data_IF_852460499719
#
_entry.id   IF_852460499719
#
_cell.length_a   1.000
_cell.length_b   1.000
_cell.length_c   1.000
_cell.angle_alpha   90.00
_cell.angle_beta   90.00
_cell.angle_gamma   90.00
#
_symmetry.space_group_name_H-M   'P 1'
#
loop_
_entity.id
_entity.type
_entity.pdbx_description
1 polymer ?
#
# COMPACT_ATOMS: atom_id res chain seq x y z
N UNK A 1 -16.51 -4.64 13.03
CA UNK A 1 -16.20 -3.48 12.55
C UNK A 1 -16.55 -2.36 13.27
N UNK A 2 -15.53 -1.47 13.68
CA UNK A 2 -15.76 0.10 14.69
C UNK A 2 -15.27 0.75 14.30
N UNK A 3 -15.77 1.58 14.72
CA UNK A 3 -15.42 3.14 14.26
C UNK A 3 -15.05 3.88 15.65
N UNK A 4 -13.70 4.39 15.58
CA UNK A 4 -13.03 5.22 16.91
C UNK A 4 -14.28 6.65 17.06
N UNK A 5 -13.77 6.70 18.45
CA UNK A 5 -14.98 7.73 18.95
C UNK A 5 -14.89 9.30 18.36
N UNK A 6 -13.62 9.75 17.83
CA UNK A 6 -12.78 10.80 17.70
C UNK A 6 -12.83 10.78 15.92
N UNK A 7 -13.81 9.87 14.96
CA UNK A 7 -13.45 9.76 14.09
C UNK A 7 -14.96 10.33 13.32
N UNK A 8 -14.25 11.28 12.34
CA UNK A 8 -15.48 12.37 11.78
C UNK A 8 -15.78 11.88 10.28
N UNK A 9 -17.21 11.51 9.46
CA UNK A 9 -17.22 11.78 8.26
C UNK A 9 -17.15 9.83 7.79
N UNK A 10 -16.98 9.14 8.33
CA UNK A 10 -16.93 7.55 7.97
C UNK A 10 -18.17 6.66 9.19
N UNK A 11 -19.14 6.19 9.01
CA UNK A 11 -20.09 5.39 9.78
C UNK A 11 -19.73 3.84 9.73
N UNK A 12 -20.07 3.05 10.69
CA UNK A 12 -20.32 1.37 10.69
C UNK A 12 -21.18 1.59 9.77
N UNK A 13 -20.67 1.03 8.85
CA UNK A 13 -21.36 0.12 7.89
C UNK A 13 -21.20 1.04 6.14
N UNK A 14 -20.31 1.58 6.21
CA UNK A 14 -20.01 2.85 4.83
C UNK A 14 -19.23 1.44 4.22
N UNK A 15 -19.24 1.36 3.10
CA UNK A 15 -18.34 1.19 1.97
C UNK A 15 -17.23 1.68 1.73
N UNK A 16 -15.77 1.61 2.29
CA UNK A 16 -14.74 2.40 1.69
C UNK A 16 -13.82 1.92 1.35
N UNK A 17 -13.00 2.65 1.01
CA UNK A 17 -11.23 2.38 -0.04
C UNK A 17 -10.33 2.88 1.46
N UNK A 18 -9.52 2.57 1.63
CA UNK A 18 -8.28 2.38 2.27
C UNK A 18 -6.53 2.39 1.62
N UNK A 19 -5.99 3.32 1.99
CA UNK A 19 -4.70 3.05 2.19
C UNK A 19 -4.13 2.41 3.39
N UNK A 20 -3.16 1.54 3.60
CA UNK A 20 -2.84 1.63 4.53
C UNK A 20 -0.78 2.05 3.87
N UNK A 21 -0.33 3.11 4.74
CA UNK A 21 0.90 3.17 4.99
C UNK A 21 1.75 2.40 4.68
N UNK A 22 2.87 2.25 4.12
CA UNK A 22 4.03 1.10 4.54
C UNK A 22 4.78 1.28 5.62
N UNK A 23 4.41 2.09 7.00
CA UNK A 23 5.00 1.24 7.81
C UNK A 23 4.62 0.63 8.82
N UNK A 24 3.32 0.41 8.25
CA UNK A 24 2.25 -0.50 9.27
C UNK A 24 1.98 -2.05 8.71
N UNK A 25 1.51 -2.86 9.48
CA UNK A 25 1.25 -4.30 9.08
C UNK A 25 0.55 -3.88 7.60
N UNK A 26 0.71 -4.74 6.69
CA UNK A 26 0.06 -4.79 5.03
C UNK A 26 -1.63 -4.91 5.34
N UNK A 27 -2.08 -4.70 4.20
CA UNK A 27 -3.56 -4.92 3.69
C UNK A 27 -3.74 -6.60 3.90
N UNK A 28 -3.19 -7.61 4.09
CA UNK A 28 -3.40 -9.26 3.72
C UNK A 28 -3.99 -9.84 4.82
N UNK A 29 -5.08 -9.10 5.14
CA UNK A 29 -6.06 -9.21 6.22
C UNK A 29 -7.25 -9.01 6.18
N UNK A 30 -8.20 -9.94 6.85
CA UNK A 30 -9.79 -10.03 6.71
C UNK A 30 -9.83 -8.61 7.47
N UNK A 31 -9.19 -7.75 8.83
CA UNK A 31 -9.33 -6.50 9.16
C UNK A 31 -8.05 -6.25 9.28
N UNK A 32 -8.22 -4.51 9.24
CA UNK A 32 -7.04 -3.89 9.27
C UNK A 32 -7.61 -2.75 10.20
N UNK A 33 -6.34 -1.57 10.60
CA UNK A 33 -6.65 -0.65 11.51
C UNK A 33 -5.81 0.52 10.56
N UNK A 34 -6.69 1.14 10.40
CA UNK A 34 -6.42 2.23 9.50
C UNK A 34 -6.49 3.58 9.94
N UNK A 35 -5.93 5.21 9.95
CA UNK A 35 -6.51 6.25 10.42
C UNK A 35 -7.15 6.89 9.52
N UNK A 36 -8.58 7.48 9.87
CA UNK A 36 -9.53 8.30 9.58
C UNK A 36 -9.01 8.91 8.01
N UNK A 37 -7.78 9.56 7.75
CA UNK A 37 -7.20 10.29 7.00
C UNK A 37 -6.89 9.65 5.83
N UNK A 38 -6.41 8.60 6.08
CA UNK A 38 -6.33 7.49 4.68
C UNK A 38 -7.50 6.82 4.34
N UNK A 39 -9.05 6.82 4.39
CA UNK A 39 -10.07 5.96 3.97
C UNK A 39 -10.35 7.18 3.58
N UNK A 40 -11.08 6.34 2.39
CA UNK A 40 -12.29 7.48 1.54
C UNK A 40 -13.30 6.47 0.81
N UNK A 41 -14.49 6.77 0.43
CA UNK A 41 -15.97 6.58 0.16
C UNK A 41 -15.55 5.58 -1.14
N UNK A 42 -16.00 4.13 -1.30
CA UNK A 42 -16.27 3.81 -2.55
C UNK A 42 -16.53 4.31 -3.19
N UNK A 43 -16.64 4.77 -4.63
CA UNK A 43 -17.09 5.24 -5.82
C UNK A 43 -18.63 4.97 -6.06
N UNK A 44 -19.44 4.99 -6.48
CA UNK A 44 -21.02 4.41 -6.48
C UNK A 44 -20.94 3.66 -7.94
N UNK A 45 -20.03 4.24 -8.61
CA UNK A 45 -20.38 3.35 -10.15
C UNK A 45 -19.11 2.23 -10.11
N UNK A 46 -18.92 1.87 -9.32
CA UNK A 46 -17.67 0.58 -9.17
C UNK A 46 -17.87 -0.15 -8.30
N UNK A 47 -17.27 -1.32 -8.61
CA UNK A 47 -17.45 -3.21 -7.96
C UNK A 47 -16.45 -2.82 -7.19
N UNK A 48 -16.46 -3.61 -5.79
CA UNK A 48 -15.20 -3.73 -4.67
C UNK A 48 -13.93 -4.26 -5.59
N UNK A 49 -13.92 -5.11 -6.26
CA UNK A 49 -12.74 -5.80 -7.08
C UNK A 49 -12.01 -4.45 -7.44
N UNK A 50 -12.81 -3.73 -8.15
CA UNK A 50 -12.07 -2.35 -9.17
C UNK A 50 -11.92 -1.77 -8.31
N UNK A 51 -12.73 -0.94 -7.40
CA UNK A 51 -12.40 -0.28 -6.75
C UNK A 51 -11.09 -0.04 -5.44
N UNK A 52 -10.82 -1.55 -5.41
CA UNK A 52 -9.17 -1.97 -4.93
C UNK A 52 -8.42 -1.58 -5.54
N UNK A 53 -7.92 -1.36 -6.60
CA UNK A 53 -7.07 -0.82 -7.71
C UNK A 53 -7.15 0.78 -7.63
N UNK A 54 -7.46 1.43 -7.42
CA UNK A 54 -8.29 3.00 -7.44
C UNK A 54 -7.11 3.32 -6.19
N UNK A 55 -6.88 2.95 -4.94
CA UNK A 55 -6.27 4.64 -4.30
C UNK A 55 -4.77 4.71 -4.71
N UNK A 56 -4.03 3.65 -5.12
CA UNK A 56 -2.65 3.88 -5.65
C UNK A 56 -2.71 4.08 -7.20
N UNK A 57 -3.33 3.92 -7.77
CA UNK A 57 -3.36 4.07 -9.28
C UNK A 57 -3.55 5.50 -9.44
N UNK A 58 -4.80 6.07 -8.68
CA UNK A 58 -5.21 7.27 -9.06
C UNK A 58 -4.40 8.33 -8.41
N UNK A 59 -4.06 8.03 -7.17
CA UNK A 59 -3.07 9.11 -6.41
C UNK A 59 -1.71 9.29 -6.65
N UNK A 60 -1.11 8.57 -7.29
CA UNK A 60 0.10 8.25 -8.16
C UNK A 60 0.29 9.52 -9.04
N UNK A 61 -0.28 9.43 -9.87
CA UNK A 61 -0.47 10.82 -10.88
C UNK A 61 -0.47 12.20 -10.74
N UNK A 62 -1.59 12.18 -9.95
CA UNK A 62 -0.96 13.15 -9.56
C UNK A 62 -0.53 13.95 -8.47
N UNK A 63 0.10 12.80 -7.42
CA UNK A 63 1.46 12.89 -6.20
C UNK A 63 2.43 13.42 -7.51
N UNK A 64 2.40 12.99 -8.47
CA UNK A 64 3.75 13.30 -9.41
C UNK A 64 3.49 14.55 -10.42
N UNK A 65 2.47 14.87 -10.77
CA UNK A 65 2.16 16.06 -11.31
C UNK A 65 1.95 17.27 -10.63
N UNK A 66 1.53 17.02 -9.16
CA UNK A 66 1.73 18.48 -8.38
C UNK A 66 3.21 18.44 -7.84
N UNK A 67 3.94 17.00 -7.61
CA UNK A 67 5.22 17.74 -7.57
C UNK A 67 6.15 18.00 -8.15
N UNK A 68 6.26 17.77 -9.71
CA UNK A 68 6.13 18.01 -11.25
C UNK A 68 5.99 19.60 -11.16
N UNK A 69 5.15 19.91 -10.82
CA UNK A 69 4.57 21.47 -11.26
C UNK A 69 5.46 22.17 -9.69
N UNK A 70 5.60 21.86 -8.84
CA UNK A 70 6.36 22.54 -8.07
C UNK A 70 8.15 22.77 -8.64
N UNK A 71 8.40 21.28 -8.74
CA UNK A 71 9.65 21.09 -9.52
C UNK A 71 9.44 22.14 -10.40
N UNK A 72 9.25 22.02 -11.34
CA UNK A 72 9.12 23.30 -12.24
C UNK A 72 9.28 24.80 -11.75
N UNK A 73 8.28 24.77 -11.34
CA UNK A 73 8.26 26.46 -10.41
C UNK A 73 9.92 26.74 -9.83
N UNK A 74 10.43 25.75 -9.08
CA UNK A 74 11.66 25.41 -8.13
C UNK A 74 12.62 25.48 -8.73
N UNK A 75 12.83 25.23 -10.48
CA UNK A 75 13.62 24.67 -11.66
C UNK A 75 14.30 25.60 -11.66
N UNK A 76 13.68 27.13 -12.09
CA UNK A 76 13.97 28.43 -11.84
C UNK A 76 15.05 29.01 -11.08
N UNK A 77 14.80 28.85 -9.90
CA UNK A 77 15.44 28.70 -8.64
C UNK A 77 16.61 28.10 -8.47
N UNK A 78 16.39 26.65 -8.76
CA UNK A 78 17.35 25.84 -8.19
C UNK A 78 18.57 25.77 -9.32
N UNK A 79 18.30 25.79 -10.51
CA UNK A 79 19.56 26.62 -11.61
C UNK A 79 20.62 27.52 -10.94
N UNK A 80 20.12 28.49 -9.71
CA UNK A 80 20.75 29.33 -9.34
C UNK A 80 21.87 29.01 -8.36
N UNK A 81 21.11 27.74 -7.45
CA UNK A 81 21.36 27.49 -5.88
C UNK A 81 21.93 26.12 -6.10
N UNK A 82 22.50 25.55 -6.97
CA UNK A 82 23.41 24.19 -6.79
C UNK A 82 22.79 23.05 -5.79
N UNK A 83 21.34 22.82 -5.97
CA UNK A 83 21.06 22.18 -5.04
C UNK A 83 20.25 20.75 -6.36
N UNK A 84 20.43 19.31 -6.65
CA UNK A 84 20.20 18.58 -7.58
C UNK A 84 19.26 17.53 -7.50
N UNK A 85 19.40 16.94 -5.63
CA UNK A 85 17.91 15.94 -5.84
C UNK A 85 17.01 16.58 -4.43
N UNK A 86 15.90 15.79 -4.74
CA UNK A 86 15.05 16.71 -3.90
C UNK A 86 13.78 15.23 -3.63
N UNK A 87 13.77 14.76 -2.55
CA UNK A 87 12.74 13.72 -2.28
C UNK A 87 11.33 14.22 -1.85
N UNK A 88 10.24 13.68 -2.42
CA UNK A 88 8.95 13.39 -2.58
C UNK A 88 8.46 12.24 -1.92
N UNK A 89 7.22 12.64 -0.46
CA UNK A 89 6.99 11.74 0.36
C UNK A 89 5.25 11.62 -0.26
N UNK A 90 4.57 10.47 -0.06
CA UNK A 90 3.74 10.43 -1.03
C UNK A 90 2.60 9.74 0.78
N UNK A 91 1.58 10.86 1.23
CA UNK A 91 1.08 10.92 2.18
C UNK A 91 -0.59 10.35 1.43
N UNK A 92 -1.39 9.25 1.52
CA UNK A 92 -2.44 8.73 1.29
C UNK A 92 -3.52 10.18 2.04
N UNK A 93 -4.05 10.63 1.33
CA UNK A 93 -5.34 11.98 1.76
C UNK A 93 -6.71 11.49 1.23
N UNK A 94 -7.09 11.56 2.54
CA UNK A 94 -8.88 10.86 1.88
C UNK A 94 -9.96 12.60 1.41
N UNK A 95 -9.12 13.59 1.19
CA UNK A 95 -9.70 14.47 0.20
C UNK A 95 -9.21 14.11 -1.26
N UNK A 96 -8.04 13.67 -1.37
CA UNK A 96 -7.36 13.62 -2.70
C UNK A 96 -8.29 12.26 -3.58
N UNK A 97 -8.03 11.24 -2.53
CA UNK A 97 -8.72 10.12 -2.74
C UNK A 97 -10.47 10.09 -2.95
N UNK A 98 -11.12 11.31 -1.85
CA UNK A 98 -12.64 11.54 -2.63
C UNK A 98 -12.87 12.22 -3.59
N UNK A 99 -11.81 13.04 -4.13
CA UNK A 99 -11.61 13.89 -5.46
C UNK A 99 -11.59 12.77 -6.81
N UNK A 100 -10.61 12.02 -6.54
CA UNK A 100 -10.42 10.53 -7.76
C UNK A 100 -11.90 10.07 -7.48
N UNK A 101 -12.56 9.13 -6.69
CA UNK A 101 -13.78 8.58 -6.70
C UNK A 101 -14.94 9.68 -7.58
N UNK A 102 -15.05 10.80 -6.85
CA UNK A 102 -16.18 11.81 -8.11
C UNK A 102 -15.55 11.92 -9.02
N UNK A 103 -14.39 12.14 -9.85
CA UNK A 103 -13.85 11.90 -10.77
C UNK A 103 -13.92 10.31 -11.97
N UNK A 104 -14.06 9.41 -10.97
CA UNK A 104 -14.49 7.97 -11.32
C UNK A 104 -16.18 8.02 -11.65
N UNK A 105 -17.13 8.28 -10.47
CA UNK A 105 -18.23 8.14 -10.60
C UNK A 105 -18.79 8.98 -11.91
N UNK A 106 -18.08 10.57 -12.18
CA UNK A 106 -18.67 11.23 -13.30
C UNK A 106 -17.83 10.98 -14.68
N UNK A 107 -17.25 9.48 -14.50
CA UNK A 107 -16.55 8.56 -15.74
C UNK A 107 -15.67 9.45 -16.28
N UNK A 108 -14.69 10.29 -16.14
CA UNK A 108 -13.13 11.48 -16.69
C UNK A 108 -12.38 10.50 -16.28
N UNK A 109 -12.01 9.12 -15.24
CA UNK A 109 -11.39 8.45 -15.52
C UNK A 109 -11.54 7.27 -15.50
N UNK A 110 -11.20 6.19 -16.69
CA UNK A 110 -11.49 5.02 -16.43
C UNK A 110 -10.23 4.14 -15.44
N UNK A 111 -10.88 3.13 -14.81
CA UNK A 111 -10.56 2.21 -14.02
C UNK A 111 -9.43 1.64 -15.19
N UNK A 112 -8.41 1.34 -14.12
CA UNK A 112 -7.07 0.20 -14.53
C UNK A 112 -7.67 -0.84 -15.11
N UNK A 113 -7.08 -1.61 -15.89
CA UNK A 113 -7.66 -2.57 -16.73
C UNK A 113 -6.60 -4.00 -15.16
N UNK A 114 -7.92 -4.53 -14.94
CA UNK A 114 -7.53 -5.74 -14.21
C UNK A 114 -7.37 -7.28 -14.83
N UNK A 115 -6.00 -7.47 -14.25
CA UNK A 115 -5.33 -8.73 -15.82
C UNK A 115 -6.13 -10.19 -14.67
N UNK A 116 -6.55 -9.96 -13.41
CA UNK A 116 -6.29 -11.48 -12.78
C UNK A 116 -6.51 -11.07 -11.22
N UNK A 117 -8.07 -11.69 -11.17
CA UNK A 117 -8.52 -11.41 -9.64
C UNK A 117 -8.10 -13.23 -8.51
N UNK A 118 -7.24 -12.79 -8.00
CA UNK A 118 -6.94 -14.35 -7.16
C UNK A 118 -7.41 -14.61 -5.83
N UNK A 119 -7.95 -15.63 -4.97
CA UNK A 119 -8.17 -15.53 -4.41
C UNK A 119 -6.85 -16.06 -3.31
N UNK A 120 -7.62 -15.75 -1.84
CA UNK A 120 -5.96 -15.92 -0.90
C UNK A 120 -5.36 -17.15 -0.86
N UNK A 121 -5.86 -18.36 -0.85
CA UNK A 121 -5.69 -19.35 -1.37
C UNK A 121 -4.46 -19.60 -2.40
N UNK A 122 -5.01 -18.99 -3.60
CA UNK A 122 -3.98 -18.92 -4.60
C UNK A 122 -2.34 -18.12 -4.45
N UNK A 123 -2.88 -17.51 -3.90
CA UNK A 123 -1.65 -16.15 -3.02
C UNK A 123 -0.12 -16.44 -3.50
N UNK A 124 0.40 -17.50 -3.15
CA UNK A 124 1.90 -17.75 -3.52
C UNK A 124 1.73 -17.96 -5.29
N UNK A 125 1.16 -18.28 -5.84
CA UNK A 125 1.04 -18.37 -7.41
C UNK A 125 0.77 -16.79 -8.22
N UNK A 126 -0.28 -16.16 -7.29
CA UNK A 126 -0.05 -14.53 -7.62
C UNK A 126 1.32 -14.19 -7.64
N UNK A 127 2.33 -14.45 -6.12
CA UNK A 127 3.11 -13.94 -6.55
C UNK A 127 4.04 -14.09 -7.23
N UNK A 128 4.45 -15.46 -7.62
CA UNK A 128 5.13 -16.00 -8.80
C UNK A 128 4.85 -15.54 -10.08
N UNK A 129 3.61 -15.31 -10.23
CA UNK A 129 3.24 -14.23 -11.27
C UNK A 129 3.10 -12.84 -11.10
N UNK A 130 3.45 -12.01 -10.52
CA UNK A 130 3.86 -11.01 -10.09
C UNK A 130 5.46 -10.89 -10.24
N UNK A 131 6.11 -11.33 -9.73
CA UNK A 131 7.98 -11.69 -9.78
C UNK A 131 7.98 -12.02 -11.68
N UNK A 132 7.08 -12.77 -12.11
CA UNK A 132 7.44 -13.33 -13.75
C UNK A 132 7.44 -11.94 -14.76
N UNK A 133 7.18 -10.29 -14.52
CA UNK A 133 7.39 -8.71 -14.76
C UNK A 133 6.39 -8.92 -15.64
N UNK A 134 5.96 -10.09 -16.37
CA UNK A 134 5.02 -9.39 -17.77
C UNK A 134 3.51 -9.80 -17.51
N UNK A 135 3.05 -9.19 -16.30
CA UNK A 135 1.59 -8.57 -15.99
C UNK A 135 1.17 -7.21 -16.98
N UNK A 136 0.43 -7.34 -17.23
CA UNK A 136 -0.55 -6.18 -18.32
C UNK A 136 -1.64 -5.93 -17.72
N UNK A 137 -1.34 -5.29 -16.21
CA UNK A 137 -2.56 -4.93 -15.44
C UNK A 137 -2.83 -4.63 -13.99
N UNK A 138 -3.32 -5.15 -12.87
CA UNK A 138 -3.04 -5.26 -11.74
C UNK A 138 -3.53 -6.74 -11.58
N UNK A 139 -3.25 -7.23 -10.60
CA UNK A 139 -2.94 -7.96 -9.89
C UNK A 139 -4.39 -8.19 -8.39
N UNK A 140 -5.41 -8.19 -8.38
CA UNK A 140 -5.76 -8.42 -7.11
C UNK A 140 -6.30 -9.30 -6.05
N UNK A 141 -6.31 -9.85 -5.19
CA UNK A 141 -6.33 -11.10 -4.25
C UNK A 141 -7.52 -10.41 -3.26
N UNK A 142 -8.37 -11.30 -3.43
CA UNK A 142 -9.94 -11.42 -2.94
C UNK A 142 -9.79 -12.32 -1.20
N UNK A 143 -9.61 -11.92 -0.59
CA UNK A 143 -10.01 -12.25 0.96
C UNK A 143 -11.08 -12.45 1.54
N UNK A 144 -12.18 -11.82 0.99
CA UNK A 144 -13.90 -12.42 1.18
C UNK A 144 -14.35 -13.74 1.10
N UNK A 145 -13.39 -14.95 0.59
CA UNK A 145 -14.33 -16.35 0.53
C UNK A 145 -13.91 -17.03 1.28
N UNK A 146 -13.25 -17.09 2.66
CA UNK A 146 -12.95 -17.54 3.92
C UNK A 146 -13.98 -18.18 4.49
N UNK A 147 -15.17 -18.81 4.57
CA UNK A 147 -15.73 -19.39 5.96
C UNK A 147 -14.42 -19.77 7.42
N UNK A 148 -14.36 -19.10 7.94
CA UNK A 148 -13.67 -19.38 8.99
C UNK A 148 -13.48 -20.94 9.44
N UNK A 149 -12.82 -22.15 9.55
CA UNK A 149 -13.10 -22.96 10.05
C UNK A 149 -13.67 -23.12 11.54
N UNK A 150 -14.79 -23.62 11.16
CA UNK A 150 -15.39 -23.35 12.58
C UNK A 150 -15.11 -24.12 13.73
N UNK A 151 -13.36 -24.47 14.01
CA UNK A 151 -12.90 -24.66 15.23
C UNK A 151 -12.25 -23.77 15.15
N UNK A 152 -11.80 -22.84 16.05
CA UNK A 152 -10.62 -22.38 16.39
C UNK A 152 -10.17 -23.95 17.40
N UNK A 153 -9.20 -24.64 16.78
CA UNK A 153 -8.33 -25.16 17.91
C UNK A 153 -8.01 -24.38 19.21
N UNK A 154 -8.19 -24.42 20.66
CA UNK A 154 -7.86 -23.75 21.52
C UNK A 154 -6.59 -23.22 21.36
N UNK A 155 -6.08 -21.88 22.17
CA UNK A 155 -4.97 -21.43 21.35
C UNK A 155 -3.78 -22.08 22.34
N UNK A 156 -2.63 -22.43 21.65
CA UNK A 156 -1.44 -22.62 22.46
C UNK A 156 -1.34 -22.53 23.47
N UNK A 157 -1.25 -22.98 24.93
CA UNK A 157 -1.17 -22.28 26.02
C UNK A 157 0.13 -21.77 26.26
N UNK A 158 -0.38 -19.80 26.79
CA UNK A 158 0.12 -18.65 26.75
C UNK A 158 1.50 -19.21 27.21
N UNK A 159 2.57 -19.20 26.74
CA UNK A 159 3.69 -18.69 26.99
C UNK A 159 5.05 -18.09 25.15
N UNK A 160 4.87 -17.34 25.71
CA UNK A 160 5.27 -15.80 26.29
C UNK A 160 4.75 -14.62 26.23
N UNK A 161 4.40 -14.18 26.74
CA UNK A 161 4.08 -12.82 27.06
C UNK A 161 5.45 -11.90 26.99
N UNK A 162 5.46 -11.47 25.57
CA UNK A 162 7.00 -10.62 24.92
C UNK A 162 6.19 -9.16 25.41
N UNK A 163 6.75 -8.82 27.11
CA UNK A 163 6.65 -7.91 27.63
C UNK A 163 7.15 -6.10 26.50
N UNK A 164 6.52 -5.33 25.89
CA UNK A 164 6.78 -4.21 25.49
C UNK A 164 7.77 -3.66 26.67
N UNK A 165 9.38 -3.41 26.91
CA UNK A 165 10.05 -2.97 27.96
C UNK A 165 10.13 -1.54 27.78
N UNK A 166 10.70 -0.43 27.67
CA UNK A 166 11.48 0.91 27.83
C UNK A 166 12.39 0.65 28.07
N UNK A 167 13.68 1.12 27.52
CA UNK A 167 14.60 1.57 27.91
C UNK A 167 15.80 0.44 27.06
N UNK A 168 16.72 0.93 26.36
CA UNK A 168 18.27 0.42 26.48
C UNK A 168 18.58 -0.58 26.88
N UNK A 169 19.00 -1.58 26.34
CA UNK A 169 20.39 -2.24 26.75
C UNK A 169 21.04 -2.59 25.32
N UNK A 170 22.36 -2.61 24.51
CA UNK A 170 22.91 -2.86 23.67
C UNK A 170 22.56 -4.50 22.74
N UNK A 171 22.28 -4.43 21.77
CA UNK A 171 22.12 -5.65 21.00
C UNK A 171 23.47 -5.81 20.40
N UNK A 172 24.57 -7.29 20.45
CA UNK A 172 25.67 -7.64 20.42
C UNK A 172 25.47 -7.81 18.79
N UNK A 173 26.67 -6.97 18.36
CA UNK A 173 27.16 -6.84 17.15
C UNK A 173 27.17 -8.78 16.68
N UNK A 174 27.01 -8.42 15.43
CA UNK A 174 26.77 -9.72 14.71
C UNK A 174 27.76 -9.73 13.63
N UNK A 175 29.36 -10.13 13.62
CA UNK A 175 30.17 -9.71 13.18
C UNK A 175 30.13 -10.02 11.94
N UNK A 176 29.83 -9.91 10.61
CA UNK A 176 29.32 -10.48 9.33
C UNK A 176 31.00 -10.67 8.86
N UNK A 177 31.85 -11.15 8.80
CA UNK A 177 33.13 -11.09 7.99
C UNK A 177 32.63 -10.89 6.51
N UNK A 178 33.31 -9.95 6.05
CA UNK A 178 32.98 -9.55 4.64
C UNK A 178 33.40 -10.56 3.55
N UNK A 179 32.33 -10.65 2.31
CA UNK A 179 32.90 -11.91 1.66
C UNK A 179 34.63 -11.30 0.49
N UNK A 180 34.89 -12.46 0.61
CA UNK A 180 36.15 -11.82 -0.87
C UNK A 180 36.00 -10.60 -1.77
N UNK A 181 36.53 -9.83 -1.61
CA UNK A 181 37.10 -8.69 -2.74
C UNK A 181 37.65 -9.93 -4.30
N UNK A 182 37.33 -10.88 -5.10
CA UNK A 182 37.24 -10.53 -6.30
C UNK A 182 36.78 -11.88 -6.32
N UNK A 183 35.45 -11.31 -7.65
CA UNK A 183 34.85 -12.18 -8.30
C UNK A 183 34.86 -11.28 -9.58
N UNK A 184 35.21 -11.95 -10.45
CA UNK A 184 35.08 -11.71 -12.18
C UNK A 184 33.69 -11.01 -12.56
N UNK A 185 33.70 -10.12 -13.10
CA UNK A 185 32.39 -9.49 -13.55
C UNK A 185 31.84 -10.14 -15.01
N UNK A 186 30.85 -10.91 -14.30
CA UNK A 186 29.95 -11.54 -15.50
C UNK A 186 28.99 -10.96 -16.50
N UNK A 187 28.79 -10.85 -17.59
CA UNK A 187 28.49 -10.08 -18.70
C UNK A 187 26.95 -9.50 -19.21
N UNK A 188 26.73 -8.00 -18.74
CA UNK A 188 25.62 -7.67 -18.94
C UNK A 188 25.28 -7.71 -20.21
N UNK A 189 23.94 -8.75 -20.67
CA UNK A 189 23.08 -8.77 -21.45
C UNK A 189 22.22 -7.32 -21.73
N UNK A 190 22.28 -7.07 -23.33
CA UNK A 190 21.19 -5.18 -22.81
C UNK A 190 19.95 -5.64 -23.29
#
# INVERSE_FOLDING_TARGET
IAVGGNVTGVNVGDEVIAVIPGFWPGSHAEYVLTKSDAVARKPSNVNYLEATSLPYVACLPFGLLSTALKYFDRSCRSFRDGRWFSYAYFMPNSQCLNQISEFIDNEKIKIPHIEKVYKFNEFPTAYDRCALLHTKGKLIIDIAEEPLPSKIDPPPPSSTVSPYHPGTKSVPVIDLKPPPLHAEPAPVVA
#
